data_IF_081990049838
#
_entry.id   IF_081990049838
#
_cell.length_a   1.000
_cell.length_b   1.000
_cell.length_c   1.000
_cell.angle_alpha   90.00
_cell.angle_beta   90.00
_cell.angle_gamma   90.00
#
_symmetry.space_group_name_H-M   'P 1'
#
loop_
_entity.id
_entity.type
_entity.pdbx_description
1 polymer ?
#
# COMPACT_ATOMS: atom_id res chain seq x y z
N UNK A 1 -14.24 10.18 6.66
CA UNK A 1 -13.59 9.27 5.67
C UNK A 1 -13.77 8.10 6.83
N UNK A 2 -14.81 7.74 5.82
CA UNK A 2 -15.37 5.90 6.20
C UNK A 2 -14.22 5.04 5.71
N UNK A 3 -14.41 3.83 6.69
CA UNK A 3 -13.49 2.58 6.35
C UNK A 3 -14.38 1.11 6.09
N UNK A 4 -14.23 0.56 4.90
CA UNK A 4 -14.63 -0.22 4.34
C UNK A 4 -14.71 -1.85 5.37
N UNK A 5 -16.04 -2.25 5.43
CA UNK A 5 -16.25 -3.27 6.51
C UNK A 5 -14.98 -4.30 6.41
N UNK A 6 -14.74 -4.80 7.68
CA UNK A 6 -13.55 -5.65 7.55
C UNK A 6 -13.75 -7.41 7.97
N UNK A 7 -14.68 -7.37 6.41
CA UNK A 7 -14.87 -8.29 5.63
C UNK A 7 -13.88 -8.71 4.56
N UNK A 8 -13.02 -9.66 4.74
CA UNK A 8 -12.11 -10.21 3.74
C UNK A 8 -12.66 -10.75 2.51
N UNK A 9 -11.99 -10.25 1.09
CA UNK A 9 -12.26 -10.81 0.06
C UNK A 9 -12.08 -12.26 -0.40
N UNK A 10 -12.62 -13.22 -1.06
CA UNK A 10 -11.97 -14.06 -1.49
C UNK A 10 -10.87 -13.92 -2.06
N UNK A 11 -9.79 -14.99 -1.86
CA UNK A 11 -8.68 -14.74 -2.51
C UNK A 11 -8.57 -15.11 -3.95
N UNK A 12 -9.80 -16.11 -4.26
CA UNK A 12 -9.68 -16.84 -5.66
C UNK A 12 -10.93 -15.59 -6.40
N UNK A 13 -10.08 -15.13 -7.25
CA UNK A 13 -10.78 -14.17 -8.25
C UNK A 13 -10.40 -12.81 -8.20
N UNK A 14 -8.98 -12.81 -7.03
CA UNK A 14 -8.68 -11.54 -6.90
C UNK A 14 -7.87 -10.99 -7.88
N UNK A 15 -8.41 -9.52 -8.65
CA UNK A 15 -6.98 -9.00 -9.79
C UNK A 15 -7.22 -7.70 -9.15
N UNK A 16 -5.68 -7.24 -9.48
CA UNK A 16 -5.17 -6.34 -9.37
C UNK A 16 -4.86 -5.61 -11.03
N UNK A 17 -5.14 -4.54 -11.41
CA UNK A 17 -5.20 -4.08 -12.93
C UNK A 17 -4.13 -3.09 -12.63
N UNK A 18 -3.05 -2.72 -13.42
CA UNK A 18 -2.27 -1.73 -13.51
C UNK A 18 -2.62 -0.99 -15.32
N UNK A 19 -3.23 0.28 -14.72
CA UNK A 19 -3.15 1.28 -16.33
C UNK A 19 -2.38 2.67 -15.86
N UNK A 20 -0.71 2.90 -16.77
CA UNK A 20 -0.13 3.60 -16.51
C UNK A 20 -0.65 4.70 -17.42
N UNK A 21 -0.88 5.78 -17.32
CA UNK A 21 -1.33 6.98 -18.54
C UNK A 21 0.37 7.49 -18.72
N UNK A 22 0.67 6.96 -20.10
CA UNK A 22 1.26 7.22 -21.40
C UNK A 22 1.01 8.27 -22.10
N UNK A 23 1.45 8.75 -22.37
CA UNK A 23 1.09 9.82 -23.70
C UNK A 23 2.80 9.96 -24.68
N UNK A 24 2.33 8.58 -26.37
CA UNK A 24 3.09 8.58 -26.68
C UNK A 24 2.59 9.37 -28.12
N UNK A 25 3.82 10.18 -28.88
CA UNK A 25 3.70 10.89 -29.68
C UNK A 25 4.77 10.02 -31.28
N UNK A 26 4.57 9.53 -32.44
CA UNK A 26 5.15 9.11 -32.96
C UNK A 26 5.19 10.59 -34.06
N UNK A 27 6.98 10.13 -34.09
CA UNK A 27 7.15 11.08 -35.45
C UNK A 27 7.75 10.07 -36.65
N UNK A 28 7.47 11.38 -37.66
CA UNK A 28 7.44 10.73 -38.76
C UNK A 28 8.21 9.64 -39.65
N UNK A 29 9.15 9.50 -38.87
CA UNK A 29 10.57 8.81 -39.20
C UNK A 29 10.38 7.00 -38.49
N UNK A 30 9.26 7.07 -37.58
CA UNK A 30 8.90 5.70 -37.17
C UNK A 30 9.45 5.97 -35.45
N UNK A 31 10.50 7.16 -34.94
CA UNK A 31 10.51 7.32 -33.97
C UNK A 31 9.32 7.18 -32.99
N UNK A 32 9.29 6.77 -31.92
CA UNK A 32 8.36 7.45 -31.13
C UNK A 32 8.65 7.97 -29.61
N UNK A 33 8.23 9.08 -29.29
CA UNK A 33 8.35 9.76 -27.65
C UNK A 33 7.42 9.60 -27.20
N UNK A 34 8.07 8.63 -25.90
CA UNK A 34 7.23 8.20 -24.63
C UNK A 34 7.46 9.31 -23.58
N UNK A 35 5.94 10.10 -23.15
CA UNK A 35 6.19 10.89 -21.95
C UNK A 35 4.80 10.45 -20.72
N UNK A 36 5.26 10.18 -19.43
CA UNK A 36 4.32 10.20 -17.97
C UNK A 36 4.00 11.66 -18.69
N UNK A 37 2.10 11.33 -17.82
CA UNK A 37 1.58 12.58 -18.10
C UNK A 37 0.68 12.31 -16.32
N UNK A 38 1.73 13.03 -15.93
CA UNK A 38 1.26 13.47 -14.42
C UNK A 38 2.17 13.61 -13.45
N UNK A 39 1.38 13.56 -11.92
CA UNK A 39 2.86 13.72 -10.83
C UNK A 39 2.84 11.71 -11.29
N UNK A 40 3.87 11.68 -10.40
CA UNK A 40 4.36 10.01 -10.34
C UNK A 40 3.45 9.12 -9.74
N UNK A 41 2.98 9.82 -8.49
CA UNK A 41 1.91 9.21 -7.73
C UNK A 41 1.01 8.94 -8.06
N UNK A 42 0.32 9.80 -9.06
CA UNK A 42 -1.32 9.48 -9.63
C UNK A 42 -0.96 8.81 -11.15
N UNK A 43 0.02 8.54 -11.86
CA UNK A 43 -0.04 7.85 -13.18
C UNK A 43 -0.38 6.85 -13.46
N UNK A 44 -0.45 5.83 -12.49
CA UNK A 44 -0.77 4.28 -12.56
C UNK A 44 -2.06 4.33 -11.33
N UNK A 45 -3.17 5.13 -11.94
CA UNK A 45 -4.19 4.32 -10.99
C UNK A 45 -4.75 2.69 -11.15
N UNK A 46 -4.74 1.85 -9.80
CA UNK A 46 -4.63 0.48 -9.36
C UNK A 46 -6.04 0.69 -9.26
N UNK A 47 -6.51 -0.53 -10.48
CA UNK A 47 -8.32 -1.16 -10.21
C UNK A 47 -8.48 -2.56 -9.96
N UNK A 48 -8.95 -2.59 -8.66
CA UNK A 48 -9.36 -4.15 -7.86
C UNK A 48 -10.30 -5.10 -8.41
N UNK A 49 -10.23 -6.03 -8.38
CA UNK A 49 -11.77 -6.93 -8.71
C UNK A 49 -12.09 -7.63 -7.70
N UNK A 50 -12.74 -7.46 -6.80
CA UNK A 50 -13.01 -8.38 -6.01
C UNK A 50 -13.96 -9.11 -5.84
N UNK A 51 -13.98 -10.49 -5.36
CA UNK A 51 -15.17 -11.19 -5.15
C UNK A 51 -15.10 -11.17 -3.62
N UNK A 52 -16.07 -11.35 -3.20
CA UNK A 52 -16.79 -11.76 -1.68
C UNK A 52 -17.95 -12.86 -2.05
N UNK A 53 -17.21 -14.31 -1.38
CA UNK A 53 -18.31 -14.96 -1.05
C UNK A 53 -18.33 -15.30 0.64
N UNK A 54 -19.88 -14.65 1.24
CA UNK A 54 -19.72 -14.80 2.73
C UNK A 54 -21.46 -14.95 2.59
N UNK A 55 -21.62 -14.38 4.08
CA UNK A 55 -22.90 -15.13 4.19
C UNK A 55 -23.67 -13.93 3.68
N UNK A 56 -25.19 -13.71 3.62
CA UNK A 56 -25.92 -12.80 3.35
C UNK A 56 -26.18 -11.77 4.45
N UNK A 57 -25.94 -11.38 5.80
CA UNK A 57 -25.93 -10.95 6.58
C UNK A 57 -24.73 -9.96 6.29
N UNK A 58 -23.50 -10.69 5.85
CA UNK A 58 -22.38 -9.73 5.76
C UNK A 58 -22.59 -9.36 4.33
N UNK A 59 -23.38 -10.01 3.46
CA UNK A 59 -22.95 -9.45 2.25
C UNK A 59 -24.02 -7.92 2.09
N UNK A 60 -25.25 -8.03 3.24
CA UNK A 60 -26.07 -6.65 3.17
C UNK A 60 -24.99 -5.59 3.99
N UNK A 61 -24.68 -5.67 4.69
CA UNK A 61 -23.60 -4.80 5.59
C UNK A 61 -22.54 -4.06 4.21
N UNK A 62 -22.10 -5.17 3.43
CA UNK A 62 -21.37 -4.52 2.36
C UNK A 62 -22.09 -3.46 1.43
N UNK A 63 -23.30 -3.81 1.17
CA UNK A 63 -24.01 -3.43 0.15
C UNK A 63 -24.64 -2.27 0.96
N UNK A 64 -24.76 -2.21 1.75
CA UNK A 64 -25.35 -0.55 2.51
C UNK A 64 -24.54 -0.09 2.73
N UNK A 65 -22.85 -0.57 3.11
CA UNK A 65 -22.16 0.23 2.74
C UNK A 65 -21.26 0.95 1.51
N UNK A 66 -21.58 0.38 0.86
CA UNK A 66 -21.64 0.84 -1.14
C UNK A 66 -22.50 1.75 -1.19
N UNK A 67 -24.10 1.58 -0.97
CA UNK A 67 -25.05 2.19 -1.17
C UNK A 67 -24.70 3.62 -0.49
N UNK A 68 -23.52 3.73 0.29
CA UNK A 68 -24.17 4.77 1.43
C UNK A 68 -22.96 5.94 0.52
N UNK A 69 -21.94 5.29 0.32
CA UNK A 69 -20.49 6.35 -0.72
C UNK A 69 -21.20 6.19 -2.02
N UNK A 70 -22.11 5.84 -2.65
CA UNK A 70 -23.01 5.95 -3.83
C UNK A 70 -23.68 7.57 -3.88
N UNK A 71 -23.83 7.69 -2.64
CA UNK A 71 -24.77 8.72 -2.09
C UNK A 71 -24.18 9.62 -1.80
N UNK A 72 -23.00 10.24 -1.49
CA UNK A 72 -21.69 10.89 -0.59
C UNK A 72 -20.79 11.43 -2.07
N UNK A 73 -20.47 10.33 -2.26
CA UNK A 73 -19.56 10.24 -3.59
C UNK A 73 -18.19 10.06 -3.08
N UNK A 74 -18.12 9.75 -1.91
CA UNK A 74 -16.62 9.87 -1.01
C UNK A 74 -15.92 8.69 -1.60
N UNK A 75 -14.57 9.17 -1.46
CA UNK A 75 -13.91 8.24 -1.18
C UNK A 75 -13.84 7.13 0.36
N UNK A 76 -13.53 6.14 0.11
CA UNK A 76 -13.33 5.14 1.43
C UNK A 76 -12.07 4.39 1.53
N UNK A 77 -11.24 4.42 2.75
CA UNK A 77 -10.23 3.47 3.49
C UNK A 77 -10.63 2.13 2.94
N UNK A 78 -9.71 1.34 2.21
CA UNK A 78 -9.79 -0.37 2.20
C UNK A 78 -8.38 -0.44 2.38
N UNK A 79 -8.09 -1.80 3.06
CA UNK A 79 -6.99 -2.65 2.50
C UNK A 79 -6.64 -3.82 1.54
N UNK A 80 -6.38 -3.48 0.05
CA UNK A 80 -6.34 -4.68 -0.82
C UNK A 80 -5.84 -6.08 0.25
N UNK A 81 -6.10 -7.36 -0.20
CA UNK A 81 -5.28 -8.48 0.10
C UNK A 81 -4.14 -8.23 -0.52
N UNK A 82 -3.12 -8.71 0.02
CA UNK A 82 -1.59 -8.52 -0.40
C UNK A 82 -0.80 -7.15 -0.72
N UNK A 83 -1.50 -6.63 -0.14
CA UNK A 83 -1.16 -4.79 -0.49
C UNK A 83 -0.13 -4.05 0.59
N UNK A 84 -0.38 -5.10 1.75
CA UNK A 84 0.71 -4.59 2.80
C UNK A 84 1.31 -5.99 3.58
N UNK A 85 1.84 -5.71 4.27
CA UNK A 85 2.83 -7.09 5.12
C UNK A 85 3.24 -6.59 6.82
N UNK A 86 3.41 -7.08 7.33
CA UNK A 86 4.31 -7.92 8.22
C UNK A 86 5.47 -8.35 8.30
N UNK A 87 6.84 -7.87 8.58
CA UNK A 87 8.11 -8.45 8.54
C UNK A 87 9.19 -8.22 9.73
N UNK A 88 9.66 -9.16 9.97
CA UNK A 88 10.51 -8.88 11.28
C UNK A 88 12.12 -9.15 10.35
N UNK A 89 13.06 -7.88 11.00
CA UNK A 89 14.55 -7.75 10.71
C UNK A 89 15.05 -7.78 12.04
N UNK A 90 16.18 -6.83 11.61
CA UNK A 90 17.24 -6.03 12.43
C UNK A 90 17.32 -4.60 11.98
N UNK A 91 18.02 -4.52 12.74
CA UNK A 91 18.18 -2.88 12.59
C UNK A 91 19.83 -2.10 12.98
N UNK A 92 19.99 -0.87 12.50
CA UNK A 92 20.88 -0.03 13.39
C UNK A 92 20.98 0.87 13.36
N UNK A 93 21.45 1.58 14.34
CA UNK A 93 20.61 3.20 14.35
C UNK A 93 22.35 3.77 14.44
N UNK A 94 22.67 4.70 13.67
CA UNK A 94 24.23 5.61 13.35
C UNK A 94 23.65 7.21 13.47
N UNK A 95 23.37 7.82 14.04
CA UNK A 95 22.95 9.39 14.30
C UNK A 95 21.38 9.12 14.30
N UNK A 96 20.98 9.95 13.70
CA UNK A 96 19.58 10.23 12.51
C UNK A 96 19.10 8.88 12.18
N UNK A 97 20.11 8.14 11.20
CA UNK A 97 19.99 7.52 10.42
C UNK A 97 19.95 6.01 10.80
N UNK A 98 18.75 5.35 10.59
CA UNK A 98 17.95 3.83 10.82
C UNK A 98 18.14 2.69 10.02
N UNK A 99 19.50 2.11 9.44
CA UNK A 99 19.31 0.83 8.40
C UNK A 99 18.51 -0.08 9.18
N UNK A 100 17.85 -0.95 8.14
CA UNK A 100 16.90 -1.90 8.56
C UNK A 100 16.84 -2.86 7.27
N UNK A 101 17.28 -4.32 8.49
CA UNK A 101 17.36 -5.26 7.08
C UNK A 101 16.72 -6.50 7.34
N UNK A 102 15.63 -6.42 6.18
CA UNK A 102 14.89 -7.53 6.22
C UNK A 102 15.01 -7.93 4.94
N UNK A 103 14.61 -9.55 4.47
CA UNK A 103 14.26 -9.67 3.34
C UNK A 103 13.51 -10.08 2.17
N UNK A 104 13.74 -9.48 1.20
CA UNK A 104 12.87 -9.19 0.50
C UNK A 104 12.01 -7.94 0.74
N UNK A 105 12.34 -6.85 0.68
CA UNK A 105 11.31 -5.89 1.47
C UNK A 105 10.23 -5.35 1.02
N UNK A 106 10.32 -5.35 -0.62
CA UNK A 106 9.49 -5.04 -1.52
C UNK A 106 9.26 -3.50 -1.26
N UNK A 107 9.79 -2.59 -0.60
CA UNK A 107 9.65 -1.50 -0.01
C UNK A 107 10.23 -0.08 -1.57
N UNK A 108 9.96 0.54 -1.45
CA UNK A 108 10.16 2.09 -2.39
C UNK A 108 10.25 3.31 -1.07
N UNK A 109 11.20 3.76 -2.03
CA UNK A 109 11.46 5.54 -1.50
C UNK A 109 10.20 6.08 -1.19
N UNK A 110 9.84 6.56 0.16
CA UNK A 110 8.71 7.37 0.19
C UNK A 110 7.39 6.62 1.24
N UNK A 111 7.36 5.55 0.25
CA UNK A 111 6.74 4.68 1.72
C UNK A 111 6.81 4.81 3.40
N UNK A 112 5.50 4.80 3.69
CA UNK A 112 5.18 4.79 4.84
C UNK A 112 4.98 3.74 5.74
N UNK A 113 6.05 3.27 6.40
CA UNK A 113 5.85 2.17 7.24
C UNK A 113 5.96 2.23 8.83
N UNK A 114 5.12 1.92 9.74
CA UNK A 114 5.25 1.23 11.05
C UNK A 114 6.12 0.15 11.59
N UNK A 115 6.92 0.98 12.55
CA UNK A 115 8.07 0.15 12.68
C UNK A 115 8.34 -0.19 14.54
N UNK A 116 7.93 -1.15 14.69
CA UNK A 116 8.26 -1.41 16.35
C UNK A 116 9.94 -2.21 16.37
N UNK A 117 10.13 -1.49 17.48
CA UNK A 117 11.75 -2.08 17.60
C UNK A 117 11.29 -2.74 18.98
N UNK A 118 11.47 -4.46 18.56
CA UNK A 118 11.23 -5.21 19.46
C UNK A 118 12.53 -5.84 20.06
N UNK A 119 13.65 -5.03 20.32
CA UNK A 119 14.39 -4.99 21.30
C UNK A 119 15.72 -3.45 20.88
N UNK A 120 16.54 -3.57 21.77
CA UNK A 120 17.03 -2.03 21.56
C UNK A 120 16.46 -0.54 22.32
N UNK A 121 17.27 0.12 22.18
CA UNK A 121 16.53 0.94 22.18
C UNK A 121 15.98 2.94 21.43
N UNK A 122 15.93 2.07 20.22
CA UNK A 122 14.99 2.67 19.15
C UNK A 122 13.51 3.09 19.74
N UNK A 123 13.01 4.71 19.15
CA UNK A 123 11.72 4.65 19.69
C UNK A 123 10.69 4.30 17.90
N UNK A 124 9.42 3.87 18.84
CA UNK A 124 8.80 3.12 17.60
C UNK A 124 7.57 4.44 17.16
N UNK A 125 7.19 3.92 15.68
CA UNK A 125 6.95 5.13 14.93
C UNK A 125 6.22 4.72 13.92
N UNK A 126 6.01 5.96 13.36
CA UNK A 126 5.73 6.03 11.07
C UNK A 126 6.85 6.46 11.04
N UNK A 127 7.40 6.07 9.79
CA UNK A 127 8.45 6.88 9.11
C UNK A 127 8.24 6.30 7.90
N UNK A 128 8.76 7.35 6.81
CA UNK A 128 8.91 7.35 5.50
C UNK A 128 10.43 6.79 4.92
N UNK A 129 10.45 5.87 4.10
CA UNK A 129 11.63 5.10 3.31
C UNK A 129 12.44 5.96 2.87
N UNK A 130 13.49 6.25 2.94
CA UNK A 130 14.81 7.13 2.58
C UNK A 130 15.36 6.61 1.70
N UNK A 131 16.06 5.69 1.56
CA UNK A 131 16.52 4.93 0.56
C UNK A 131 16.32 3.26 0.47
N UNK A 132 16.30 2.66 -0.93
CA UNK A 132 16.69 1.49 -0.64
C UNK A 132 17.90 1.09 -1.35
N UNK A 133 18.78 0.51 -0.59
CA UNK A 133 20.43 0.02 -0.99
C UNK A 133 20.24 -1.14 -1.68
N UNK A 134 19.72 -1.58 -1.51
CA UNK A 134 19.02 -3.10 -1.95
C UNK A 134 17.80 -3.60 -1.79
N UNK A 135 17.41 -4.92 -2.67
CA UNK A 135 15.96 -5.22 -1.51
C UNK A 135 15.91 -5.93 -0.28
N UNK A 136 16.99 -5.87 0.05
CA UNK A 136 17.29 -6.87 1.89
C UNK A 136 17.49 -5.33 2.87
N UNK A 137 17.65 -3.91 2.48
CA UNK A 137 18.04 -3.25 3.39
C UNK A 137 17.41 -2.07 2.48
N UNK A 138 16.97 -1.15 3.45
CA UNK A 138 16.56 0.92 3.92
C UNK A 138 16.63 1.20 4.48
N UNK A 139 16.71 2.14 4.51
CA UNK A 139 17.07 3.49 5.53
C UNK A 139 15.74 4.39 5.81
N UNK A 140 15.51 4.76 6.98
CA UNK A 140 14.79 5.66 7.43
C UNK A 140 15.11 6.71 8.49
N UNK A 141 14.51 7.87 8.54
CA UNK A 141 15.22 9.08 9.98
C UNK A 141 14.43 9.00 11.43
N UNK A 142 15.58 8.39 11.74
CA UNK A 142 15.29 8.62 13.16
C UNK A 142 15.24 10.25 14.03
N UNK A 143 13.84 10.70 14.68
CA UNK A 143 14.02 11.90 15.33
C UNK A 143 15.21 12.11 16.36
N UNK A 144 15.67 11.44 17.30
CA UNK A 144 17.07 11.57 17.94
C UNK A 144 18.12 10.84 17.18
N UNK A 145 19.58 11.57 17.54
CA UNK A 145 20.27 10.86 17.29
C UNK A 145 20.79 9.87 18.67
N UNK A 146 21.23 8.93 17.66
CA UNK A 146 21.92 7.32 18.89
C UNK A 146 22.51 6.78 18.13
N UNK A 147 23.16 5.74 18.88
CA UNK A 147 23.62 4.48 18.84
C UNK A 147 23.20 3.47 19.41
N UNK A 148 22.56 2.73 18.44
CA UNK A 148 21.65 1.39 19.00
C UNK A 148 21.21 0.32 17.59
N UNK A 149 21.39 -0.68 17.94
CA UNK A 149 20.91 -1.87 17.02
C UNK A 149 20.00 -2.81 17.90
N UNK A 150 19.08 -3.66 17.24
CA UNK A 150 18.61 -4.64 17.83
C UNK A 150 17.25 -5.03 16.65
N UNK A 151 16.37 -5.92 17.23
CA UNK A 151 15.22 -6.51 15.83
C UNK A 151 14.22 -5.50 16.26
N UNK A 152 13.47 -5.92 15.01
CA UNK A 152 12.15 -5.17 14.46
C UNK A 152 11.17 -6.00 13.72
N UNK A 153 10.16 -5.38 14.12
CA UNK A 153 9.00 -5.64 13.06
C UNK A 153 8.40 -4.32 12.39
N UNK A 154 8.23 -4.48 11.21
CA UNK A 154 7.97 -3.41 10.03
C UNK A 154 6.64 -4.05 9.50
N UNK A 155 6.13 -2.95 9.55
CA UNK A 155 4.29 -3.35 9.13
C UNK A 155 4.62 -2.19 7.65
N UNK A 156 3.93 -2.42 6.22
CA UNK A 156 4.01 -1.75 5.49
C UNK A 156 2.09 -1.92 5.61
N UNK A 157 1.26 -0.63 5.86
CA UNK A 157 -0.18 -0.44 5.68
C UNK A 157 -0.46 -0.40 4.11
N UNK A 158 -0.77 -1.41 3.52
CA UNK A 158 -1.35 -1.58 2.18
C UNK A 158 -2.98 -0.79 1.91
N UNK A 159 -2.97 0.05 2.96
CA UNK A 159 -4.62 0.74 3.14
C UNK A 159 -4.44 2.24 2.15
N UNK A 160 -5.63 2.12 1.04
CA UNK A 160 -5.39 3.31 0.63
C UNK A 160 -6.72 3.89 -0.20
N UNK A 161 -6.83 4.89 -0.61
CA UNK A 161 -8.22 5.52 -0.59
C UNK A 161 -8.35 5.14 -2.23
N UNK A 162 -10.31 4.24 -1.99
CA UNK A 162 -10.67 3.91 -2.90
C UNK A 162 -12.13 4.13 -3.38
N UNK A 163 -12.61 4.44 -4.56
CA UNK A 163 -14.07 4.64 -4.96
C UNK A 163 -14.45 3.07 -5.16
N UNK A 164 -15.61 2.78 -5.07
CA UNK A 164 -16.54 1.81 -5.88
C UNK A 164 -17.13 2.48 -7.01
N UNK A 165 -17.02 1.48 -8.45
CA UNK A 165 -17.25 1.66 -9.73
C UNK A 165 -18.74 1.28 -9.92
N UNK A 166 -18.81 0.40 -9.84
CA UNK A 166 -19.99 -1.11 -9.70
C UNK A 166 -19.38 -2.34 -9.02
N UNK A 167 -20.58 -2.52 -8.74
CA UNK A 167 -20.96 -3.90 -7.88
C UNK A 167 -21.96 -4.89 -7.95
N UNK A 168 -22.01 -6.38 -7.95
CA UNK A 168 -23.42 -7.21 -7.81
C UNK A 168 -23.10 -7.58 -7.03
N UNK A 169 -24.23 -8.38 -6.88
CA UNK A 169 -24.49 -9.76 -5.67
C UNK A 169 -25.45 -10.48 -6.47
N UNK A 170 -25.03 -11.92 -6.11
CA UNK A 170 -25.32 -12.98 -6.81
C UNK A 170 -25.72 -13.61 -5.27
N UNK A 171 -26.87 -14.46 -5.23
CA UNK A 171 -27.52 -15.11 -4.42
C UNK A 171 -27.82 -16.56 -4.98
N UNK A 172 -27.13 -17.62 -4.29
CA UNK A 172 -27.25 -19.39 -4.86
C UNK A 172 -28.84 -19.69 -4.78
#
# INVERSE_FOLDING_TARGET
MATFPSIQPTYSGFRKTSSPKVRTTALGDGYQFRALFGLPLTQDPKVYDLTFVVSEEQSDIIEAFLRSRVFDQESFTFTPPAEGFTKTGTYSQSGTIVTITISNHGLAIGDVVTIDYTSGSAVDGSFAVVTTADDNTFTVTAAASATNSGNVSVTLSGAGKFICKSWSKQIP
#
